data_IF_107556968217
#
_entry.id   IF_107556968217
#
_cell.length_a   1.000
_cell.length_b   1.000
_cell.length_c   1.000
_cell.angle_alpha   90.00
_cell.angle_beta   90.00
_cell.angle_gamma   90.00
#
_symmetry.space_group_name_H-M   'P 1'
#
loop_
_entity.id
_entity.type
_entity.pdbx_description
1 polymer ?
#
# COMPACT_ATOMS: atom_id res chain seq x y z
N UNK A 1 -16.61 8.28 7.27
CA UNK A 1 -16.06 6.99 6.83
C UNK A 1 -14.81 6.92 5.81
N UNK A 2 -13.83 5.85 5.75
CA UNK A 2 -13.19 5.80 4.73
C UNK A 2 -13.18 5.81 3.45
N UNK A 3 -12.28 6.31 2.74
CA UNK A 3 -13.01 6.32 1.25
C UNK A 3 -12.68 5.11 0.42
N UNK A 4 -11.58 4.03 0.65
CA UNK A 4 -11.07 2.76 0.46
C UNK A 4 -11.93 1.67 1.59
N UNK A 5 -13.04 1.53 2.21
CA UNK A 5 -13.69 0.56 3.21
C UNK A 5 -14.42 -0.38 2.55
N UNK A 6 -14.59 -0.04 1.40
CA UNK A 6 -15.68 -0.91 0.15
C UNK A 6 -14.59 -2.17 -0.36
N UNK A 7 -13.28 -1.36 -0.60
CA UNK A 7 -12.12 -2.42 -1.08
C UNK A 7 -12.67 -4.08 -0.05
N UNK A 8 -12.16 -3.58 1.22
CA UNK A 8 -12.38 -4.96 2.03
C UNK A 8 -13.59 -5.65 2.63
N UNK A 9 -14.42 -5.24 1.15
CA UNK A 9 -16.00 -5.68 1.24
C UNK A 9 -16.97 -5.16 2.17
N UNK A 10 -16.57 -3.93 2.25
CA UNK A 10 -17.62 -3.04 3.25
C UNK A 10 -18.54 -1.76 2.27
N UNK A 11 -18.73 -2.53 0.85
CA UNK A 11 -19.20 -1.57 0.11
C UNK A 11 -21.01 -1.26 0.91
N UNK A 12 -21.77 -2.62 0.84
CA UNK A 12 -22.83 -2.39 1.40
C UNK A 12 -23.56 -1.70 2.57
N UNK A 13 -22.36 -0.81 3.44
CA UNK A 13 -22.10 -0.47 4.37
C UNK A 13 -22.52 1.67 3.84
N UNK A 14 -24.16 1.89 4.09
CA UNK A 14 -23.70 3.03 3.47
C UNK A 14 -24.46 4.09 4.05
N UNK A 15 -24.55 3.61 5.22
CA UNK A 15 -25.40 4.55 6.59
C UNK A 15 -24.29 4.48 7.74
N UNK A 16 -24.35 5.48 8.13
CA UNK A 16 -23.26 6.21 9.13
C UNK A 16 -23.55 5.56 10.53
N UNK A 17 -24.94 5.20 10.30
CA UNK A 17 -25.47 4.08 11.88
C UNK A 17 -24.99 3.06 11.33
N UNK A 18 -24.71 2.07 10.66
CA UNK A 18 -24.47 0.76 10.53
C UNK A 18 -23.09 1.05 10.70
N UNK A 19 -22.11 1.82 10.00
CA UNK A 19 -21.12 1.72 10.33
C UNK A 19 -20.47 1.89 11.72
N UNK A 20 -21.25 3.04 12.52
CA UNK A 20 -20.84 2.92 13.85
C UNK A 20 -21.72 1.62 14.53
N UNK A 21 -22.81 1.10 14.45
CA UNK A 21 -22.89 -0.39 14.82
C UNK A 21 -21.58 -1.08 15.00
N UNK A 22 -21.14 -1.20 13.67
CA UNK A 22 -20.03 -2.46 12.93
C UNK A 22 -19.03 -1.69 14.17
N UNK A 23 -18.78 -0.44 14.04
CA UNK A 23 -17.06 -0.18 14.84
C UNK A 23 -17.44 -0.65 16.34
N UNK A 24 -18.24 -0.24 17.10
CA UNK A 24 -18.71 -0.42 18.38
C UNK A 24 -19.00 -2.17 18.46
N UNK A 25 -19.28 -2.91 17.52
CA UNK A 25 -19.12 -4.42 17.65
C UNK A 25 -17.63 -4.67 17.53
N UNK A 26 -16.82 -4.27 16.95
CA UNK A 26 -15.45 -4.57 16.93
C UNK A 26 -14.76 -4.38 18.03
N UNK A 27 -15.13 -3.15 18.63
CA UNK A 27 -14.39 -2.32 19.98
C UNK A 27 -15.26 -3.59 21.43
N UNK A 28 -16.67 -3.72 21.18
CA UNK A 28 -16.57 -4.63 22.44
C UNK A 28 -16.05 -5.67 21.97
N UNK A 29 -16.09 -6.55 20.95
CA UNK A 29 -15.80 -8.05 20.97
C UNK A 29 -13.95 -8.08 21.25
N UNK A 30 -13.67 -7.14 20.88
CA UNK A 30 -11.61 -6.68 20.59
C UNK A 30 -11.31 -6.60 22.43
N UNK A 31 -12.45 -5.33 23.07
CA UNK A 31 -12.02 -5.92 24.45
C UNK A 31 -12.66 -7.37 25.60
N UNK A 32 -13.51 -7.83 24.69
CA UNK A 32 -14.19 -8.74 25.43
C UNK A 32 -12.88 -10.50 25.71
N UNK A 33 -12.16 -10.24 24.40
CA UNK A 33 -11.35 -11.55 24.07
C UNK A 33 -9.74 -11.10 24.79
N UNK A 34 -9.83 -9.53 24.55
CA UNK A 34 -8.23 -9.13 25.16
C UNK A 34 -7.39 -8.78 24.03
N UNK A 35 -7.73 -8.28 22.60
CA UNK A 35 -6.94 -8.14 21.55
C UNK A 35 -6.53 -7.02 21.02
N UNK A 36 -6.94 -5.93 21.96
CA UNK A 36 -6.55 -4.68 21.82
C UNK A 36 -5.13 -4.44 21.96
N UNK A 37 -4.20 -4.07 21.00
CA UNK A 37 -3.15 -3.71 21.34
C UNK A 37 -3.05 -2.15 21.84
N UNK A 38 -2.20 -1.90 22.55
CA UNK A 38 -1.49 -0.40 23.09
C UNK A 38 -0.08 -0.22 23.26
N UNK A 39 -0.06 0.79 23.57
CA UNK A 39 1.67 1.25 23.97
C UNK A 39 1.59 1.77 24.64
N UNK A 40 2.45 1.58 25.93
CA UNK A 40 2.38 2.45 27.39
C UNK A 40 3.59 3.38 27.38
N UNK A 41 3.64 3.77 25.96
CA UNK A 41 4.42 5.06 25.98
C UNK A 41 3.12 6.71 26.14
N UNK A 42 2.85 7.69 27.26
CA UNK A 42 2.41 8.32 27.86
C UNK A 42 2.17 9.70 26.55
N UNK A 43 1.04 9.90 25.77
CA UNK A 43 1.41 10.99 25.04
C UNK A 43 1.37 12.46 26.20
N UNK A 44 0.56 12.47 27.68
CA UNK A 44 0.56 13.51 28.23
C UNK A 44 0.41 12.86 29.77
N UNK A 45 1.54 13.73 30.65
CA UNK A 45 1.90 13.08 31.86
C UNK A 45 0.39 13.08 32.99
N UNK A 46 -0.14 12.25 33.42
CA UNK A 46 -0.86 11.75 34.15
C UNK A 46 -2.07 11.42 33.28
N UNK A 47 -2.43 10.91 31.89
CA UNK A 47 -3.27 9.99 31.98
C UNK A 47 -3.20 8.74 31.38
N UNK A 48 -4.26 7.81 32.49
CA UNK A 48 -4.52 6.49 32.22
C UNK A 48 -4.82 5.76 31.54
N UNK A 49 -4.57 6.76 30.03
CA UNK A 49 -4.99 6.49 28.39
C UNK A 49 -3.50 6.53 27.68
N UNK A 50 -3.83 5.17 26.45
CA UNK A 50 -2.62 4.80 25.61
C UNK A 50 -3.38 4.96 24.42
N UNK A 51 -1.93 5.35 23.43
CA UNK A 51 -2.35 4.67 21.90
C UNK A 51 -2.56 3.68 22.10
N UNK A 52 -3.99 2.99 21.13
CA UNK A 52 -3.93 1.58 20.81
C UNK A 52 -4.76 1.30 19.53
N UNK A 53 -4.52 -0.01 19.02
CA UNK A 53 -5.39 -0.27 17.61
C UNK A 53 -5.84 -1.82 18.01
N UNK A 54 -7.27 -1.82 17.21
CA UNK A 54 -7.94 -3.03 17.31
C UNK A 54 -7.76 -3.46 15.44
N UNK A 55 -6.82 -4.50 15.42
CA UNK A 55 -7.43 -5.32 14.06
C UNK A 55 -8.72 -6.14 13.95
N UNK A 56 -9.33 -5.93 12.83
CA UNK A 56 -10.38 -6.69 12.88
C UNK A 56 -10.58 -7.67 11.54
N UNK A 57 -10.30 -8.43 11.48
CA UNK A 57 -10.25 -9.22 9.95
C UNK A 57 -11.57 -9.74 9.76
N UNK A 58 -12.34 -9.79 8.27
CA UNK A 58 -13.08 -10.41 7.75
C UNK A 58 -13.17 -11.09 7.28
N UNK A 59 -11.63 -11.70 6.67
CA UNK A 59 -11.57 -13.22 6.25
C UNK A 59 -10.30 -13.03 6.55
N UNK A 60 -8.98 -14.31 6.07
CA UNK A 60 -7.86 -14.73 6.51
C UNK A 60 -6.64 -13.65 6.25
N UNK A 61 -7.08 -12.69 5.80
CA UNK A 61 -6.20 -11.81 5.21
C UNK A 61 -6.03 -9.73 5.32
N UNK A 62 -7.58 -9.61 5.26
CA UNK A 62 -8.01 -8.23 5.09
C UNK A 62 -9.43 -7.76 6.07
N UNK A 63 -9.48 -7.00 6.62
CA UNK A 63 -9.87 -6.11 7.42
C UNK A 63 -10.12 -4.61 7.73
N UNK A 64 -10.65 -4.43 8.77
CA UNK A 64 -10.41 -2.72 9.30
C UNK A 64 -9.57 -3.04 10.85
N UNK A 65 -9.08 -1.95 10.62
CA UNK A 65 -8.14 -1.43 11.48
C UNK A 65 -8.98 -0.17 12.37
N UNK A 66 -9.07 -0.34 13.62
CA UNK A 66 -9.91 0.84 14.89
C UNK A 66 -8.24 1.37 15.69
N UNK A 67 -7.90 2.72 15.10
CA UNK A 67 -7.35 3.45 16.32
C UNK A 67 -7.69 4.30 16.94
N UNK A 68 -7.25 4.85 18.28
CA UNK A 68 -7.55 5.50 19.03
C UNK A 68 -6.83 5.14 20.27
N UNK A 69 -7.50 5.55 21.27
CA UNK A 69 -7.00 5.24 22.86
C UNK A 69 -7.56 4.37 23.54
N UNK A 70 -7.10 3.70 24.63
CA UNK A 70 -7.80 2.67 25.39
C UNK A 70 -6.89 2.93 26.90
N UNK A 71 -7.92 2.38 27.83
CA UNK A 71 -8.32 2.94 28.75
C UNK A 71 -7.62 1.11 29.56
N UNK A 72 -7.07 0.79 29.91
CA UNK A 72 -6.96 -0.55 30.75
C UNK A 72 -7.47 -0.72 32.09
N UNK A 73 -7.28 0.42 32.93
CA UNK A 73 -7.89 0.01 33.89
C UNK A 73 -9.83 0.13 34.00
N UNK A 74 -10.59 1.04 33.38
CA UNK A 74 -11.97 0.96 32.91
C UNK A 74 -12.34 0.26 31.57
N UNK A 75 -11.12 -0.92 31.23
CA UNK A 75 -11.60 -1.66 30.17
C UNK A 75 -12.42 -0.70 28.93
N UNK A 76 -11.67 0.65 28.49
CA UNK A 76 -12.77 0.96 27.75
C UNK A 76 -11.61 1.63 26.31
N UNK A 77 -12.38 1.88 24.91
CA UNK A 77 -11.60 1.87 24.14
C UNK A 77 -11.93 3.42 23.62
N UNK A 78 -11.52 3.90 23.58
CA UNK A 78 -12.10 5.42 22.55
C UNK A 78 -11.84 5.37 21.41
N UNK A 79 -12.70 5.04 19.70
CA UNK A 79 -12.23 5.76 18.53
C UNK A 79 -11.79 6.87 18.36
N UNK A 80 -10.66 7.11 17.41
CA UNK A 80 -10.51 8.05 16.84
C UNK A 80 -10.34 8.09 15.28
N UNK A 81 -9.95 7.11 14.76
CA UNK A 81 -10.03 6.68 12.85
C UNK A 81 -9.98 5.28 12.79
N UNK A 82 -10.97 4.68 11.54
CA UNK A 82 -11.05 3.53 11.16
C UNK A 82 -10.53 3.50 9.97
N UNK A 83 -9.64 2.51 9.62
CA UNK A 83 -8.96 2.42 8.01
C UNK A 83 -9.32 0.97 7.84
N UNK A 84 -9.50 0.73 5.83
CA UNK A 84 -9.54 -1.15 6.28
C UNK A 84 -7.84 -0.97 5.75
N UNK A 85 -6.84 -2.41 5.77
CA UNK A 85 -6.43 -2.95 5.71
C UNK A 85 -5.87 -3.91 5.03
N UNK A 86 -4.97 -4.65 4.37
CA UNK A 86 -4.54 -6.08 4.10
C UNK A 86 -2.97 -6.00 4.12
N UNK A 87 -2.97 -7.52 5.08
CA UNK A 87 -2.19 -7.95 5.36
C UNK A 87 -1.04 -8.66 4.23
N UNK A 88 -0.19 -8.15 3.42
CA UNK A 88 0.67 -8.20 2.46
C UNK A 88 0.97 -9.56 2.27
N UNK A 89 0.94 -10.55 1.72
CA UNK A 89 1.62 -12.48 1.49
C UNK A 89 2.92 -12.20 1.06
N UNK A 90 3.58 -10.95 0.27
CA UNK A 90 4.55 -10.73 -0.38
C UNK A 90 5.32 -10.58 0.45
N UNK A 91 7.09 -11.05 -0.14
CA UNK A 91 8.16 -11.29 0.82
C UNK A 91 9.04 -9.44 0.81
N UNK A 92 9.03 -9.16 2.09
CA UNK A 92 9.47 -8.13 2.41
C UNK A 92 10.17 -7.45 1.84
N UNK A 93 10.73 -6.06 1.38
CA UNK A 93 12.06 -5.15 1.36
C UNK A 93 12.70 -5.03 2.45
N UNK A 94 13.99 -5.26 2.18
CA UNK A 94 14.80 -4.38 3.46
C UNK A 94 15.14 -3.44 2.80
N UNK A 95 15.35 -2.20 3.49
CA UNK A 95 15.30 -0.61 3.48
C UNK A 95 15.22 0.36 4.48
N UNK A 96 16.12 1.30 3.93
CA UNK A 96 16.25 2.14 5.20
C UNK A 96 14.68 2.87 5.22
N UNK A 97 13.48 3.04 6.60
CA UNK A 97 12.52 3.83 6.19
C UNK A 97 12.56 4.96 6.96
N UNK A 98 11.86 6.30 6.77
CA UNK A 98 11.78 7.10 7.68
C UNK A 98 10.15 7.24 8.15
N UNK A 99 10.17 7.33 9.23
CA UNK A 99 8.54 7.62 9.54
C UNK A 99 8.43 8.84 9.98
N UNK A 100 7.09 9.45 9.49
CA UNK A 100 6.62 10.99 9.64
C UNK A 100 5.06 10.93 10.27
N UNK A 101 5.30 11.52 11.28
CA UNK A 101 3.43 11.74 11.76
C UNK A 101 2.66 12.36 10.68
N UNK A 102 1.51 11.95 10.14
CA UNK A 102 0.84 12.86 9.64
C UNK A 102 -0.24 13.62 9.73
N UNK A 103 -0.53 13.75 11.11
CA UNK A 103 -1.46 14.50 11.85
C UNK A 103 -1.30 14.50 13.55
N UNK A 104 -1.84 15.04 14.35
CA UNK A 104 -2.10 14.97 15.61
C UNK A 104 -2.32 13.74 16.08
N UNK A 105 -2.88 12.71 15.11
CA UNK A 105 -3.36 11.40 15.56
C UNK A 105 -2.83 10.45 15.96
N UNK A 106 -2.59 9.36 16.50
CA UNK A 106 -1.60 8.00 16.10
C UNK A 106 -1.71 7.79 14.70
N UNK A 107 -1.33 8.45 13.77
CA UNK A 107 -1.39 8.27 12.46
C UNK A 107 0.13 8.85 11.31
N UNK A 108 0.89 7.77 11.16
CA UNK A 108 1.77 7.73 10.49
C UNK A 108 2.01 7.24 9.00
N UNK A 109 3.13 7.98 8.31
CA UNK A 109 3.47 8.02 7.19
C UNK A 109 4.65 7.22 7.10
N UNK A 110 5.08 6.35 6.21
CA UNK A 110 6.66 5.73 5.84
C UNK A 110 6.98 6.52 4.95
N UNK A 111 7.89 6.41 4.35
CA UNK A 111 9.10 6.72 3.80
C UNK A 111 10.16 5.59 3.31
N UNK A 112 9.87 4.73 2.42
CA UNK A 112 10.65 3.60 1.82
C UNK A 112 11.74 4.39 0.87
N UNK A 113 13.35 4.25 1.09
CA UNK A 113 13.88 4.22 -0.37
C UNK A 113 14.49 3.47 -0.61
N UNK A 114 14.17 2.64 -1.74
CA UNK A 114 14.98 1.74 -2.53
C UNK A 114 16.19 1.94 -2.92
N UNK A 115 17.51 1.06 -2.69
CA UNK A 115 18.78 1.63 -2.99
C UNK A 115 19.18 1.34 -4.37
N UNK A 116 18.08 -0.06 -4.86
CA UNK A 116 18.22 -0.77 -6.34
C UNK A 116 17.29 -0.07 -7.22
N UNK A 117 16.55 0.49 -7.16
CA UNK A 117 15.47 0.93 -7.75
C UNK A 117 15.00 2.23 -8.14
N UNK A 118 15.70 3.29 -7.31
CA UNK A 118 15.82 4.67 -7.44
C UNK A 118 14.45 5.28 -7.48
N UNK A 119 13.50 5.01 -6.71
CA UNK A 119 12.19 4.89 -6.32
C UNK A 119 11.80 4.75 -4.73
N UNK A 120 11.22 6.42 -4.36
CA UNK A 120 11.10 6.54 -3.18
C UNK A 120 9.70 5.98 -2.53
N UNK A 121 9.41 5.37 -1.90
CA UNK A 121 7.33 4.75 -1.96
C UNK A 121 7.28 5.50 -0.72
N UNK A 122 6.05 6.49 -0.64
CA UNK A 122 5.65 6.92 0.62
C UNK A 122 4.11 6.15 1.12
N UNK A 123 4.14 5.71 1.72
CA UNK A 123 3.31 4.69 2.66
C UNK A 123 2.57 5.03 3.76
N UNK A 124 1.16 4.38 4.27
CA UNK A 124 0.28 4.46 5.19
C UNK A 124 0.77 3.20 6.22
N UNK A 125 1.63 4.04 6.95
CA UNK A 125 1.89 2.38 7.88
C UNK A 125 0.46 2.20 8.71
N UNK A 126 0.71 1.03 8.79
CA UNK A 126 -0.52 0.25 9.19
C UNK A 126 -0.50 -0.51 10.54
N UNK A 127 1.16 -0.20 10.88
CA UNK A 127 1.14 -0.94 12.27
C UNK A 127 1.39 -0.06 13.21
N UNK A 128 0.87 1.51 13.63
CA UNK A 128 1.58 2.90 13.98
C UNK A 128 1.69 2.08 15.65
N UNK A 129 1.00 1.21 16.66
CA UNK A 129 1.35 0.91 17.96
C UNK A 129 2.50 -0.19 17.91
N UNK A 130 2.84 -1.08 17.40
CA UNK A 130 4.13 -1.20 17.05
C UNK A 130 5.22 -0.18 16.67
N UNK A 131 4.96 1.03 15.97
CA UNK A 131 6.09 1.71 15.91
C UNK A 131 6.59 2.66 17.37
N UNK A 132 5.40 2.73 17.87
CA UNK A 132 5.33 3.46 19.49
C UNK A 132 5.75 2.59 19.97
N UNK A 133 5.68 1.49 20.34
CA UNK A 133 6.09 0.32 20.85
C UNK A 133 8.46 0.60 20.88
N UNK A 134 8.74 0.51 19.74
CA UNK A 134 9.52 0.10 19.44
C UNK A 134 10.44 1.77 19.42
N UNK A 135 9.86 3.12 19.85
CA UNK A 135 10.50 4.35 19.82
C UNK A 135 11.91 4.32 20.62
N UNK A 136 11.67 3.87 21.69
CA UNK A 136 12.52 3.48 22.79
C UNK A 136 13.77 2.59 22.59
N UNK A 137 13.77 1.82 21.45
CA UNK A 137 14.56 1.52 21.21
C UNK A 137 15.49 1.66 19.67
N UNK A 138 14.86 2.31 18.89
CA UNK A 138 15.30 3.15 17.89
C UNK A 138 15.99 4.00 17.11
N UNK A 139 17.23 4.09 18.01
CA UNK A 139 18.24 4.86 17.92
C UNK A 139 19.41 4.86 16.98
N UNK A 140 18.86 3.96 15.49
CA UNK A 140 20.02 3.98 15.03
C UNK A 140 18.74 3.90 13.45
N UNK A 141 19.64 4.18 12.73
CA UNK A 141 19.29 4.16 11.02
C UNK A 141 19.67 2.73 10.31
N UNK A 142 18.57 1.53 11.08
CA UNK A 142 18.77 0.18 10.60
C UNK A 142 17.68 -0.08 9.45
N UNK A 143 18.17 -1.41 8.57
CA UNK A 143 17.38 -1.44 7.44
C UNK A 143 16.20 -1.74 7.82
N UNK A 144 15.41 -1.73 7.70
CA UNK A 144 14.18 -2.34 8.20
C UNK A 144 12.97 -3.23 6.97
N UNK A 145 12.43 -4.34 7.33
CA UNK A 145 11.61 -4.86 6.74
C UNK A 145 10.34 -4.82 6.77
N UNK A 146 10.13 -4.17 5.32
CA UNK A 146 9.32 -3.67 4.92
C UNK A 146 7.77 -4.50 4.23
N UNK A 147 6.91 -4.83 4.55
CA UNK A 147 5.68 -5.42 3.76
C UNK A 147 4.67 -4.01 2.98
N UNK A 148 4.88 -4.29 2.03
CA UNK A 148 4.12 -3.28 0.94
C UNK A 148 2.60 -3.86 0.36
N UNK A 149 1.29 -3.31 0.93
CA UNK A 149 -0.31 -3.48 0.50
C UNK A 149 -0.67 -2.21 -0.08
N UNK A 150 -1.46 -2.49 -0.95
CA UNK A 150 -2.79 -1.10 -1.21
C UNK A 150 -4.00 -1.68 -1.40
N UNK A 151 -4.85 -0.76 -1.20
CA UNK A 151 -6.63 -0.67 -1.48
C UNK A 151 -6.58 0.38 -2.97
N UNK A 152 -7.84 -0.44 -3.45
CA UNK A 152 -8.55 -0.12 -4.53
C UNK A 152 -9.55 -0.09 -4.76
N UNK A 153 -10.13 0.90 -5.22
CA UNK A 153 -11.69 1.45 -5.06
C UNK A 153 -12.53 1.45 -6.47
N UNK A 154 -11.99 1.77 -7.63
CA UNK A 154 -11.99 1.11 -9.39
C UNK A 154 -10.74 0.46 -10.26
N UNK A 155 -10.75 -0.22 -10.52
CA UNK A 155 -10.08 -0.81 -11.06
C UNK A 155 -10.36 -1.46 -12.80
N UNK A 156 -9.61 -1.71 -13.87
CA UNK A 156 -9.77 -2.23 -15.13
C UNK A 156 -8.74 -3.20 -15.06
N UNK A 157 -9.11 -4.75 -15.64
CA UNK A 157 -8.23 -5.49 -16.02
C UNK A 157 -8.21 -5.66 -17.55
N UNK A 158 -6.63 -5.28 -18.06
CA UNK A 158 -6.17 -4.83 -19.09
C UNK A 158 -5.62 -6.08 -19.92
N UNK A 159 -5.71 -6.33 -21.03
CA UNK A 159 -5.39 -7.62 -21.35
C UNK A 159 -3.48 -7.47 -21.29
N UNK A 160 -2.84 -8.88 -21.45
CA UNK A 160 -1.79 -9.05 -21.57
C UNK A 160 -1.08 -8.26 -22.68
N UNK A 161 0.25 -7.20 -22.74
CA UNK A 161 1.12 -7.26 -23.80
C UNK A 161 2.27 -8.96 -24.44
N UNK A 162 1.74 -8.79 -25.68
CA UNK A 162 2.36 -10.34 -25.94
C UNK A 162 3.89 -9.45 -26.62
N UNK A 163 4.95 -10.01 -25.53
CA UNK A 163 6.48 -9.94 -26.04
C UNK A 163 6.91 -11.54 -26.14
N UNK A 164 7.73 -10.94 -27.08
CA UNK A 164 9.03 -12.29 -27.17
C UNK A 164 10.12 -12.17 -26.22
N UNK A 165 10.36 -13.86 -25.64
CA UNK A 165 11.53 -14.03 -24.97
C UNK A 165 12.62 -12.43 -25.13
N UNK A 166 12.88 -12.37 -26.30
CA UNK A 166 14.25 -11.54 -26.35
C UNK A 166 13.75 -10.01 -26.44
N UNK A 167 12.16 -9.93 -26.56
CA UNK A 167 12.00 -8.49 -25.77
C UNK A 167 12.14 -8.21 -24.46
N UNK A 168 11.64 -9.42 -23.81
CA UNK A 168 11.26 -9.39 -22.48
C UNK A 168 13.03 -9.25 -21.48
N UNK A 169 14.00 -10.15 -22.39
CA UNK A 169 15.63 -10.07 -21.92
C UNK A 169 16.02 -8.47 -22.01
N UNK A 170 15.60 -7.81 -23.38
CA UNK A 170 16.21 -6.85 -23.67
C UNK A 170 15.18 -5.54 -22.84
N UNK A 171 14.19 -5.72 -22.22
CA UNK A 171 13.79 -5.14 -20.99
C UNK A 171 14.51 -4.74 -19.82
N UNK A 172 14.83 -6.24 -19.32
CA UNK A 172 15.08 -6.72 -18.01
C UNK A 172 16.49 -6.11 -18.19
N UNK A 173 17.37 -6.14 -19.16
CA UNK A 173 18.88 -5.65 -19.34
C UNK A 173 18.69 -4.15 -18.82
N UNK A 174 18.11 -3.36 -20.10
CA UNK A 174 17.75 -2.26 -19.94
C UNK A 174 17.31 -1.44 -18.31
N UNK A 175 16.59 -1.94 -18.09
CA UNK A 175 15.83 -1.57 -16.39
C UNK A 175 17.46 -1.87 -15.42
N UNK A 176 17.96 -2.92 -15.57
CA UNK A 176 19.53 -3.12 -14.89
C UNK A 176 20.06 -2.15 -14.98
N UNK A 177 20.15 -1.58 -16.73
CA UNK A 177 21.33 -0.22 -16.63
C UNK A 177 20.69 0.78 -16.16
N UNK A 178 19.39 1.14 -16.18
CA UNK A 178 18.94 2.31 -15.62
C UNK A 178 19.27 2.36 -14.28
N UNK A 179 18.57 1.21 -13.51
CA UNK A 179 18.77 1.24 -11.97
C UNK A 179 20.51 1.70 -11.94
N UNK A 180 21.50 1.14 -12.50
CA UNK A 180 22.80 1.38 -12.07
C UNK A 180 23.17 2.98 -12.55
N UNK A 181 22.72 3.34 -13.39
CA UNK A 181 22.81 5.22 -13.85
C UNK A 181 22.00 5.66 -12.30
N UNK A 182 21.07 5.48 -11.71
CA UNK A 182 19.99 5.86 -10.99
C UNK A 182 21.03 5.89 -9.71
N UNK A 183 22.02 4.62 -9.15
CA UNK A 183 22.27 4.52 -8.09
C UNK A 183 23.66 5.37 -8.32
N UNK A 184 24.12 5.46 -9.47
CA UNK A 184 25.61 6.61 -10.13
C UNK A 184 25.18 8.10 -9.87
N UNK A 185 24.01 8.15 -10.15
CA UNK A 185 23.44 9.85 -10.09
C UNK A 185 22.74 10.26 -8.56
N UNK A 186 22.58 9.06 -7.61
CA UNK A 186 22.14 9.52 -6.84
C UNK A 186 23.62 9.41 -5.09
N UNK A 187 24.84 9.35 -6.11
CA UNK A 187 26.28 9.33 -5.37
C UNK A 187 27.13 10.65 -5.94
N UNK A 188 26.04 11.40 -6.84
CA UNK A 188 26.47 12.34 -7.62
C UNK A 188 27.20 12.67 -8.93
N UNK A 189 27.27 11.57 -9.03
CA UNK A 189 27.85 11.32 -10.77
C UNK A 189 27.28 11.90 -11.77
N UNK A 190 27.62 13.27 -12.02
CA UNK A 190 27.24 14.27 -13.38
C UNK A 190 26.93 13.50 -14.34
N UNK A 191 27.77 12.91 -14.89
CA UNK A 191 27.60 12.13 -16.21
C UNK A 191 26.62 10.97 -16.61
N UNK A 192 26.14 10.48 -15.21
CA UNK A 192 25.08 9.39 -15.27
C UNK A 192 23.82 10.27 -14.91
N UNK A 193 23.73 11.06 -14.04
CA UNK A 193 22.87 12.51 -14.71
C UNK A 193 22.42 12.76 -15.93
N UNK A 194 23.24 13.12 -16.65
CA UNK A 194 23.20 13.39 -18.07
C UNK A 194 22.45 12.49 -18.92
N UNK A 195 22.90 11.43 -18.61
CA UNK A 195 22.82 9.76 -19.51
C UNK A 195 21.49 9.49 -19.04
N UNK A 196 21.00 9.78 -18.05
CA UNK A 196 19.44 9.76 -17.31
C UNK A 196 18.61 10.64 -18.43
N UNK A 197 19.06 12.05 -18.37
CA UNK A 197 18.13 12.82 -18.86
C UNK A 197 17.83 12.73 -20.63
N UNK A 198 19.28 12.30 -21.07
CA UNK A 198 18.99 11.69 -22.14
C UNK A 198 18.02 10.39 -23.05
N UNK A 199 18.51 9.68 -22.02
CA UNK A 199 17.04 8.62 -22.39
C UNK A 199 16.21 8.80 -21.48
N UNK A 200 15.75 9.40 -20.75
CA UNK A 200 14.08 10.27 -20.44
C UNK A 200 13.88 10.64 -21.83
N UNK A 201 14.51 12.22 -22.27
CA UNK A 201 14.10 12.49 -23.42
C UNK A 201 13.94 11.65 -24.84
N UNK A 202 14.50 10.50 -25.10
CA UNK A 202 14.17 9.68 -26.07
C UNK A 202 12.86 8.87 -25.69
N UNK A 203 13.04 8.41 -24.58
CA UNK A 203 11.91 7.44 -24.20
C UNK A 203 10.76 8.50 -24.48
N UNK A 204 10.27 9.79 -23.88
CA UNK A 204 9.32 10.61 -24.55
C UNK A 204 9.02 11.23 -25.90
N UNK A 205 9.96 10.81 -26.56
CA UNK A 205 10.20 11.23 -28.09
C UNK A 205 9.55 10.09 -28.56
N UNK A 206 10.02 8.91 -28.13
CA UNK A 206 9.75 7.19 -28.84
C UNK A 206 8.12 7.65 -28.43
N UNK A 207 7.65 7.31 -26.85
CA UNK A 207 6.01 7.18 -26.33
C UNK A 207 5.43 8.29 -27.23
N UNK A 208 5.88 9.91 -27.71
CA UNK A 208 4.88 10.41 -28.57
C UNK A 208 4.39 10.22 -29.68
N UNK A 209 5.37 9.73 -30.46
CA UNK A 209 5.45 9.34 -31.74
C UNK A 209 4.70 8.01 -31.81
N UNK A 210 4.79 7.39 -30.83
CA UNK A 210 3.81 6.16 -30.61
C UNK A 210 2.20 5.97 -30.83
N UNK A 211 2.10 6.98 -30.06
CA UNK A 211 1.03 7.78 -29.16
C UNK A 211 -0.09 8.06 -30.55
N UNK A 212 0.62 8.51 -31.74
CA UNK A 212 0.14 9.33 -32.44
C UNK A 212 -1.28 7.78 -33.63
N UNK A 213 -0.80 6.70 -33.23
CA UNK A 213 -1.26 5.13 -34.26
C UNK A 213 -1.40 4.61 -33.23
N UNK A 214 -0.96 3.80 -31.77
CA UNK A 214 -0.77 2.92 -30.76
C UNK A 214 -1.83 3.65 -29.82
N UNK A 215 -2.50 2.64 -29.24
CA UNK A 215 -3.18 3.02 -27.97
C UNK A 215 -1.99 2.91 -26.66
N UNK A 216 -1.98 4.08 -25.60
CA UNK A 216 -1.04 4.45 -24.51
C UNK A 216 -1.03 2.44 -23.75
N UNK A 217 -1.83 2.26 -23.69
CA UNK A 217 -1.67 0.91 -22.64
C UNK A 217 -1.27 -0.39 -23.73
N UNK A 218 -0.81 -0.12 -25.04
CA UNK A 218 0.13 -1.03 -25.97
C UNK A 218 1.06 -0.56 -25.39
N UNK A 219 1.49 0.82 -25.37
CA UNK A 219 3.02 0.91 -25.18
C UNK A 219 3.26 1.44 -23.61
N UNK A 220 2.75 1.80 -23.16
CA UNK A 220 3.43 1.46 -21.81
C UNK A 220 2.55 -0.06 -20.52
N UNK A 221 3.66 -0.82 -20.69
CA UNK A 221 3.60 -1.81 -20.07
C UNK A 221 3.19 -2.13 -18.88
N UNK A 222 3.63 -1.06 -18.23
CA UNK A 222 3.91 -1.32 -16.17
C UNK A 222 4.16 0.57 -16.01
N UNK A 223 3.51 1.02 -15.04
CA UNK A 223 3.57 2.30 -14.46
C UNK A 223 3.78 2.90 -12.90
N UNK A 224 4.23 3.02 -12.47
CA UNK A 224 3.77 3.30 -10.92
C UNK A 224 3.92 5.02 -10.51
N UNK A 225 2.83 5.88 -10.24
CA UNK A 225 3.69 7.14 -10.41
C UNK A 225 2.14 7.62 -9.35
N UNK A 226 3.09 8.66 -8.37
CA UNK A 226 2.29 9.31 -7.70
C UNK A 226 0.79 9.82 -8.34
N UNK A 227 -0.11 10.05 -7.53
CA UNK A 227 -1.34 10.24 -8.19
C UNK A 227 -2.36 10.96 -7.18
N UNK A 228 -2.81 12.61 -6.98
CA UNK A 228 -3.76 13.39 -6.61
C UNK A 228 -2.57 13.77 -5.42
N UNK A 229 -3.16 14.68 -4.47
CA UNK A 229 -2.65 15.49 -3.40
C UNK A 229 -2.34 14.84 -2.36
N UNK A 230 -2.62 13.67 -1.86
CA UNK A 230 -2.04 12.93 -1.21
C UNK A 230 -0.86 11.96 -1.68
N UNK A 231 0.56 11.90 -0.71
CA UNK A 231 1.22 11.36 -0.88
C UNK A 231 1.22 9.80 -1.04
N UNK A 232 0.76 9.11 -0.18
CA UNK A 232 0.56 8.03 -0.51
C UNK A 232 -0.45 7.52 -1.57
N UNK A 233 -1.08 7.97 -2.38
CA UNK A 233 -1.98 7.92 -3.57
C UNK A 233 -1.21 7.65 -4.69
N UNK A 234 -1.27 6.40 -5.42
CA UNK A 234 -0.54 6.16 -6.56
C UNK A 234 -1.42 5.66 -7.54
N UNK A 235 -1.10 5.89 -9.18
CA UNK A 235 -1.65 5.46 -10.41
C UNK A 235 -0.98 4.17 -11.23
N UNK A 236 -1.32 3.43 -11.07
CA UNK A 236 -0.52 2.01 -11.32
C UNK A 236 -1.19 1.22 -12.36
N UNK A 237 -0.33 1.00 -13.67
CA UNK A 237 -0.33 0.17 -14.56
C UNK A 237 0.64 -1.21 -14.05
N UNK A 238 0.13 -2.61 -14.15
CA UNK A 238 1.29 -4.10 -13.53
C UNK A 238 0.41 -5.31 -14.02
N UNK A 239 1.40 -6.14 -14.29
CA UNK A 239 0.86 -7.48 -14.39
C UNK A 239 0.53 -8.31 -13.12
N UNK A 240 -0.35 -9.11 -13.61
CA UNK A 240 -1.04 -10.10 -12.23
C UNK A 240 0.00 -10.86 -12.27
N UNK A 241 0.29 -11.21 -10.97
CA UNK A 241 1.25 -12.12 -11.19
C UNK A 241 0.33 -13.68 -10.41
N UNK A 242 -0.19 -13.11 -9.32
CA UNK A 242 -1.69 -13.88 -8.82
C UNK A 242 -2.76 -13.20 -8.59
N UNK A 243 -3.77 -13.83 -8.69
CA UNK A 243 -5.03 -13.38 -7.85
C UNK A 243 -5.89 -14.82 -7.62
N UNK A 244 -6.48 -14.16 -5.80
CA UNK A 244 -7.27 -14.71 -5.34
C UNK A 244 -8.00 -14.28 -4.72
N UNK A 245 -9.26 -14.72 -4.28
CA UNK A 245 -11.05 -14.55 -4.16
C UNK A 245 -11.30 -14.33 -2.79
N UNK A 246 -11.53 -13.83 -1.84
CA UNK A 246 -12.47 -13.39 -0.78
C UNK A 246 -13.40 -13.25 -0.06
N UNK A 247 -14.49 -13.95 0.95
CA UNK A 247 -15.62 -13.23 0.82
C UNK A 247 -15.58 -12.22 2.21
N UNK A 248 -16.09 -11.30 2.64
CA UNK A 248 -15.96 -10.41 3.71
C UNK A 248 -17.33 -11.46 4.59
N UNK A 249 -16.79 -11.74 5.74
CA UNK A 249 -17.37 -13.01 6.43
C UNK A 249 -18.64 -11.93 7.32
N UNK A 250 -18.93 -10.34 7.26
CA UNK A 250 -19.85 -9.59 7.93
C UNK A 250 -20.99 -9.35 6.74
N UNK A 251 -20.70 -9.07 5.56
CA UNK A 251 -21.20 -8.97 4.67
C UNK A 251 -21.36 -9.61 3.32
N UNK A 252 -20.98 -11.04 3.35
CA UNK A 252 -20.94 -11.87 2.02
C UNK A 252 -20.23 -10.69 1.19
N UNK A 253 -20.33 -10.11 0.50
CA UNK A 253 -19.19 -9.59 -0.35
C UNK A 253 -18.33 -10.19 -0.61
N UNK A 254 -17.91 -10.62 -2.04
CA UNK A 254 -16.92 -10.93 -2.62
C UNK A 254 -15.32 -9.86 -2.59
N UNK A 255 -14.18 -10.01 -2.68
CA UNK A 255 -13.00 -9.31 -2.99
C UNK A 255 -12.27 -9.94 -3.90
N UNK A 256 -11.63 -9.57 -4.44
CA UNK A 256 -10.37 -10.04 -5.18
C UNK A 256 -9.04 -9.31 -4.89
N UNK A 257 -8.15 -10.33 -4.28
CA UNK A 257 -6.52 -9.81 -3.80
C UNK A 257 -5.84 -10.40 -4.72
N UNK A 258 -4.89 -9.37 -5.33
CA UNK A 258 -4.15 -9.65 -6.40
C UNK A 258 -2.65 -8.99 -6.35
N UNK A 259 -1.67 -9.96 -6.36
CA UNK A 259 -0.20 -9.52 -6.22
C UNK A 259 0.10 -8.91 -7.91
N UNK A 260 0.66 -7.73 -7.77
CA UNK A 260 0.88 -6.82 -8.81
C UNK A 260 2.76 -6.41 -9.00
N UNK A 261 2.53 -6.98 -10.27
CA UNK A 261 4.41 -6.37 -10.64
C UNK A 261 4.33 -5.25 -11.41
N UNK A 262 4.53 -3.92 -10.88
CA UNK A 262 4.35 -2.67 -11.08
C UNK A 262 5.97 -2.42 -11.17
N UNK A 263 6.89 -1.83 -12.42
CA UNK A 263 8.19 -1.14 -12.41
C UNK A 263 9.31 -2.03 -11.36
N UNK A 264 9.17 -3.53 -11.30
CA UNK A 264 10.01 -4.18 -10.36
C UNK A 264 9.59 -4.24 -9.00
N UNK A 265 8.06 -3.29 -8.83
CA UNK A 265 7.64 -3.31 -7.42
C UNK A 265 6.26 -4.52 -7.39
N UNK A 266 7.12 -5.48 -6.53
CA UNK A 266 5.93 -6.54 -6.43
C UNK A 266 5.25 -5.76 -4.51
N UNK A 267 3.80 -5.99 -4.91
CA UNK A 267 2.58 -5.98 -3.59
C UNK A 267 1.65 -6.19 -3.86
N UNK A 268 0.78 -6.87 -2.73
CA UNK A 268 -1.04 -7.05 -2.73
C UNK A 268 -1.58 -5.87 -2.85
N UNK A 269 -2.79 -6.27 -3.72
CA UNK A 269 -3.26 -5.50 -3.87
C UNK A 269 -5.24 -6.30 -3.40
N UNK A 270 -5.66 -5.04 -2.73
CA UNK A 270 -7.48 -5.23 -2.58
C UNK A 270 -8.38 -4.80 -3.25
N UNK A 271 -9.61 -5.47 -3.89
CA UNK A 271 -10.29 -4.41 -4.40
C UNK A 271 -11.99 -5.23 -4.45
N UNK A 272 -12.68 -4.53 -4.46
CA UNK A 272 -14.54 -5.34 -4.35
C UNK A 272 -14.20 -5.59 -6.02
N UNK A 273 -15.11 -7.09 -5.90
CA UNK A 273 -15.39 -7.44 -6.79
C UNK A 273 -16.51 -6.59 -7.58
N UNK A 274 -17.50 -5.92 -7.06
CA UNK A 274 -17.86 -4.63 -7.97
C UNK A 274 -17.33 -3.67 -8.54
N UNK A 275 -16.16 -3.29 -8.00
CA UNK A 275 -15.20 -2.33 -8.59
C UNK A 275 -14.36 -2.70 -9.61
N UNK A 276 -14.26 -4.06 -9.78
CA UNK A 276 -13.63 -4.25 -10.99
C UNK A 276 -14.05 -4.57 -12.70
N UNK A 277 -13.52 -3.75 -13.37
CA UNK A 277 -14.09 -3.86 -14.43
C UNK A 277 -12.88 -5.01 -15.08
N UNK A 278 -13.51 -6.32 -15.93
CA UNK A 278 -13.08 -7.35 -16.33
C UNK A 278 -12.56 -8.29 -15.53
N UNK A 279 -12.10 -9.54 -15.65
CA UNK A 279 -11.43 -11.02 -14.69
C UNK A 279 -10.42 -10.53 -14.47
N UNK A 280 -9.92 -10.51 -13.03
CA UNK A 280 -8.77 -10.89 -12.44
C UNK A 280 -7.95 -12.20 -12.74
N UNK A 281 -7.29 -12.11 -13.42
CA UNK A 281 -6.47 -13.65 -13.71
C UNK A 281 -5.21 -13.44 -13.86
N UNK A 282 -4.11 -14.18 -13.42
CA UNK A 282 -2.66 -14.27 -13.64
C UNK A 282 -2.18 -14.10 -15.71
N UNK A 283 -1.22 -13.16 -15.19
CA UNK A 283 -0.96 -12.76 -16.69
C UNK A 283 -1.68 -11.72 -17.73
N UNK A 284 -2.75 -11.09 -17.13
CA UNK A 284 -3.27 -9.97 -17.56
C UNK A 284 -3.18 -8.94 -16.58
N UNK A 285 -3.05 -7.56 -16.56
CA UNK A 285 -2.66 -6.58 -16.64
C UNK A 285 -3.94 -5.22 -15.73
N UNK A 286 -3.49 -5.11 -14.69
CA UNK A 286 -4.40 -4.15 -14.02
C UNK A 286 -4.35 -2.58 -14.11
N UNK A 287 -4.92 -1.85 -14.10
CA UNK A 287 -4.87 -0.18 -13.98
C UNK A 287 -5.88 0.12 -12.99
N UNK A 288 -5.36 0.64 -11.91
CA UNK A 288 -5.89 1.28 -11.34
C UNK A 288 -5.33 2.65 -10.20
N UNK A 289 -6.02 2.88 -9.51
CA UNK A 289 -6.04 4.04 -8.57
C UNK A 289 -6.01 3.41 -7.42
N UNK A 290 -4.42 3.58 -6.74
CA UNK A 290 -4.50 3.01 -5.18
C UNK A 290 -3.99 3.64 -4.43
N UNK A 291 -4.06 3.32 -2.73
CA UNK A 291 -3.61 3.78 -1.74
C UNK A 291 -2.88 2.84 -1.06
N UNK A 292 -1.81 3.56 -0.77
CA UNK A 292 -0.23 2.22 -0.67
C UNK A 292 -0.47 2.41 1.23
N UNK A 293 -0.41 0.82 1.29
CA UNK A 293 -0.08 0.87 2.96
C UNK A 293 1.16 0.06 3.01
N UNK A 294 1.84 -0.01 4.30
CA UNK A 294 3.09 -0.83 4.64
C UNK A 294 2.80 -1.30 5.99
N UNK A 295 3.42 -2.20 6.36
CA UNK A 295 3.72 -2.60 7.60
C UNK A 295 5.34 -2.92 7.58
N UNK A 296 6.10 -2.31 8.36
CA UNK A 296 7.14 -2.20 8.84
C UNK A 296 7.36 -3.26 10.05
N UNK A 297 8.56 -3.68 10.15
CA UNK A 297 9.10 -4.57 11.35
C UNK A 297 10.08 -4.34 11.80
N UNK A 298 10.06 -3.70 13.44
CA UNK A 298 10.53 -2.91 14.32
C UNK A 298 11.33 -3.98 15.48
#
# INVERSE_FOLDING_TARGET
MHLYLKAVGLGSINTRKEYDKLIKHVIKESIEKGTVQYSDVHYLPGDSVYPAQIKHYFNKVSGISVNGYYNPARRSFKPDYVFPFLDGSVESYESEVSIGRKTERVAFNALCDEPGRGIALIFYLSNPVDYLLSKPILADYTDKTVRISAMCNEGTVLLPVNKSEHQLDKSRAATAARNNLINLAKKGDTSAIDNLTIEDLDTYTSIYKRMRNEDIFTIVDSSFMPSGFECDCYSVVGNIVESRQFNNDYTGETIYVMTLECNDIIFDLCINANDVVGEPAEGRRFKGRIWLQGQVEF
#
